data_IF_334364673085
#
_entry.id   IF_334364673085
#
_cell.length_a   1.000
_cell.length_b   1.000
_cell.length_c   1.000
_cell.angle_alpha   90.00
_cell.angle_beta   90.00
_cell.angle_gamma   90.00
#
_symmetry.space_group_name_H-M   'P 1'
#
loop_
_entity.id
_entity.type
_entity.pdbx_description
1 polymer ?
#
# COMPACT_ATOMS: atom_id res chain seq x y z
N UNK A 1 -7.45 17.82 23.07
CA UNK A 1 -7.18 19.35 23.51
C UNK A 1 -6.92 19.53 21.73
N UNK A 2 -7.61 20.15 20.92
CA UNK A 2 -7.28 20.75 19.75
C UNK A 2 -6.77 22.72 20.12
N UNK A 3 -5.73 22.54 19.74
CA UNK A 3 -5.32 24.47 19.58
C UNK A 3 -5.45 24.70 18.29
N UNK A 4 -5.58 25.53 17.89
CA UNK A 4 -5.62 26.42 16.85
C UNK A 4 -4.47 27.91 16.69
N UNK A 5 -3.36 27.66 16.30
CA UNK A 5 -2.36 28.73 16.62
C UNK A 5 -1.85 29.37 14.96
N UNK A 6 -2.94 30.68 15.13
CA UNK A 6 -2.24 31.33 13.55
C UNK A 6 -1.23 32.00 14.09
N UNK A 7 0.13 31.70 12.91
CA UNK A 7 0.92 32.46 12.77
C UNK A 7 0.84 33.33 11.85
N UNK A 8 1.36 34.21 11.52
CA UNK A 8 1.74 35.15 10.00
C UNK A 8 1.81 34.38 8.68
N UNK A 9 0.92 33.61 8.01
CA UNK A 9 1.29 32.94 6.50
C UNK A 9 1.16 31.43 6.45
N UNK A 10 0.55 30.98 8.00
CA UNK A 10 0.44 29.63 7.53
C UNK A 10 -0.71 29.03 9.02
N UNK A 11 -1.62 28.31 8.29
CA UNK A 11 -2.59 27.76 9.37
C UNK A 11 -1.99 26.29 10.58
N UNK A 12 -2.18 26.44 11.60
CA UNK A 12 -1.28 25.56 12.06
C UNK A 12 -2.74 24.49 12.46
N UNK A 13 -2.43 23.53 13.01
CA UNK A 13 -3.41 22.64 13.92
C UNK A 13 -2.48 21.34 14.82
N UNK A 14 -2.50 21.68 16.27
CA UNK A 14 -1.69 21.10 17.37
C UNK A 14 -2.63 19.94 17.16
N UNK A 15 -1.71 18.48 17.60
CA UNK A 15 -3.15 17.24 18.11
C UNK A 15 -2.44 16.54 19.13
N UNK A 16 -2.78 16.57 19.94
CA UNK A 16 -2.32 15.74 21.53
C UNK A 16 -2.92 14.33 21.31
N UNK A 17 -2.00 12.98 20.88
CA UNK A 17 -2.73 11.84 21.40
C UNK A 17 -2.45 11.63 22.76
N UNK A 18 -3.54 10.29 22.93
CA UNK A 18 -2.69 9.59 24.35
C UNK A 18 -3.51 8.55 24.01
N UNK A 19 -2.69 7.37 23.11
CA UNK A 19 -3.05 6.13 22.78
C UNK A 19 -3.55 5.13 23.71
N UNK A 20 -4.36 4.55 23.89
CA UNK A 20 -5.26 3.79 24.91
C UNK A 20 -3.90 2.15 25.55
N UNK A 21 -4.20 2.22 26.58
CA UNK A 21 -3.83 0.78 27.41
C UNK A 21 -4.20 -0.38 26.59
N UNK A 22 -3.90 -1.37 26.00
CA UNK A 22 -4.18 -2.95 26.25
C UNK A 22 -3.44 -3.70 27.52
N UNK A 23 -4.57 -4.19 28.39
CA UNK A 23 -4.86 -4.91 29.19
C UNK A 23 -5.11 -6.18 28.81
N UNK A 24 -4.37 -6.94 28.51
CA UNK A 24 -4.30 -8.47 28.54
C UNK A 24 -5.02 -8.70 29.43
N UNK A 25 -6.53 -9.78 29.42
CA UNK A 25 -6.91 -10.49 30.51
C UNK A 25 -7.32 -11.76 29.72
N UNK A 26 -5.99 -12.20 29.61
CA UNK A 26 -5.72 -13.39 29.41
C UNK A 26 -5.73 -14.56 30.73
N UNK A 27 -7.10 -15.42 30.70
CA UNK A 27 -7.28 -16.20 32.11
C UNK A 27 -6.18 -17.86 32.24
N UNK A 28 -5.00 -17.71 31.76
CA UNK A 28 -3.50 -18.28 31.92
C UNK A 28 -2.25 -17.82 32.76
N UNK A 29 -2.48 -18.69 33.83
CA UNK A 29 -1.36 -18.37 34.77
C UNK A 29 -0.27 -17.88 34.52
N UNK A 30 0.12 -16.81 34.77
CA UNK A 30 1.85 -16.11 34.43
C UNK A 30 1.86 -15.36 33.26
N UNK A 31 0.71 -14.67 32.68
CA UNK A 31 0.97 -13.34 32.43
C UNK A 31 0.42 -11.84 32.91
N UNK A 32 2.29 -11.70 33.27
CA UNK A 32 2.17 -10.20 34.21
C UNK A 32 1.13 -9.52 33.16
N UNK A 33 0.48 -8.29 33.72
CA UNK A 33 -0.46 -7.15 32.87
C UNK A 33 0.38 -6.54 31.81
N UNK A 34 1.04 -6.82 30.52
CA UNK A 34 1.29 -6.05 29.54
C UNK A 34 0.64 -5.38 28.87
N UNK A 35 1.35 -3.96 29.31
CA UNK A 35 0.89 -2.47 28.66
C UNK A 35 1.59 -2.17 27.67
N UNK A 36 1.26 -1.15 27.38
CA UNK A 36 1.50 -0.36 25.66
C UNK A 36 1.04 0.71 25.49
N UNK A 37 1.63 2.26 25.68
CA UNK A 37 1.38 3.74 26.08
C UNK A 37 2.18 4.26 25.09
N UNK A 38 1.07 4.67 24.52
CA UNK A 38 2.12 5.93 22.79
C UNK A 38 0.95 7.38 23.32
N UNK A 39 2.19 7.85 23.32
CA UNK A 39 1.87 9.55 23.48
C UNK A 39 2.86 10.27 22.18
N UNK A 40 1.97 11.08 21.61
CA UNK A 40 2.46 12.19 20.96
C UNK A 40 2.24 13.53 20.73
N UNK A 41 3.14 14.47 19.42
CA UNK A 41 2.40 15.57 19.03
C UNK A 41 2.90 15.31 18.10
N UNK A 42 1.83 15.96 17.12
CA UNK A 42 1.49 16.23 15.64
C UNK A 42 1.38 17.49 15.37
N UNK A 43 1.85 18.42 14.16
CA UNK A 43 2.12 19.56 14.40
C UNK A 43 1.70 19.76 12.51
N UNK A 44 0.17 20.08 11.91
CA UNK A 44 0.01 20.53 10.37
C UNK A 44 0.63 21.85 9.76
N UNK A 45 1.08 21.93 8.97
CA UNK A 45 1.04 23.36 8.35
C UNK A 45 0.64 23.37 7.28
N UNK A 46 -0.34 24.44 6.72
CA UNK A 46 -0.60 25.02 5.56
C UNK A 46 -0.12 26.22 5.36
N UNK A 47 0.58 27.02 4.17
CA UNK A 47 0.50 28.69 3.83
C UNK A 47 -1.05 28.80 3.32
N UNK A 48 -1.11 29.98 3.47
CA UNK A 48 -2.62 30.47 2.92
C UNK A 48 -3.22 30.40 1.42
N UNK A 49 -2.05 30.44 0.69
CA UNK A 49 -1.66 30.41 -0.49
C UNK A 49 -2.16 28.54 -1.21
N UNK A 50 -1.93 27.95 0.05
CA UNK A 50 -2.07 26.45 -0.18
C UNK A 50 -1.01 25.82 -0.84
N UNK A 51 -0.23 26.41 -1.51
CA UNK A 51 1.04 26.02 -2.53
C UNK A 51 1.78 24.48 -1.07
N UNK A 52 1.97 25.17 -0.16
CA UNK A 52 3.16 24.29 0.99
C UNK A 52 1.74 24.18 1.97
N UNK A 53 2.12 23.03 2.10
CA UNK A 53 1.75 21.71 3.09
C UNK A 53 2.65 20.87 3.63
N UNK A 54 2.22 20.18 5.30
CA UNK A 54 2.93 19.21 5.67
C UNK A 54 2.72 18.82 6.90
N UNK A 55 3.49 18.09 7.56
CA UNK A 55 3.33 17.77 9.03
C UNK A 55 4.69 17.41 9.85
N UNK A 56 4.51 17.77 10.96
CA UNK A 56 5.51 17.11 11.73
C UNK A 56 5.07 16.31 13.14
N UNK A 57 5.86 15.20 13.35
CA UNK A 57 4.88 14.49 14.38
C UNK A 57 6.40 13.98 15.26
N UNK A 58 5.90 13.81 17.07
CA UNK A 58 7.12 13.41 17.76
C UNK A 58 5.89 11.96 18.23
N UNK A 59 6.30 11.08 18.48
CA UNK A 59 5.47 9.76 19.43
C UNK A 59 6.53 9.32 20.09
N UNK A 60 5.97 8.45 21.10
CA UNK A 60 7.08 7.93 22.68
C UNK A 60 6.26 6.64 22.64
N UNK A 61 6.94 5.50 22.82
CA UNK A 61 5.89 4.52 23.57
C UNK A 61 6.27 4.26 24.84
N UNK A 62 5.52 3.95 25.65
CA UNK A 62 6.13 3.26 26.84
C UNK A 62 5.47 1.98 27.10
N UNK A 63 6.23 0.99 27.66
CA UNK A 63 6.09 -0.46 27.88
C UNK A 63 6.24 -1.34 28.66
N UNK A 64 5.92 -2.20 29.47
CA UNK A 64 6.33 -2.67 30.60
C UNK A 64 7.65 -2.82 31.08
N UNK A 65 8.08 -3.35 29.88
CA UNK A 65 9.91 -3.48 30.13
C UNK A 65 10.32 -2.06 29.67
N UNK A 66 10.95 -1.47 29.72
CA UNK A 66 11.85 -0.05 29.26
C UNK A 66 12.87 -0.27 28.22
N UNK A 67 12.74 -0.09 26.81
CA UNK A 67 13.56 -0.03 25.76
C UNK A 67 13.97 1.66 25.57
N UNK A 68 15.41 1.41 25.20
CA UNK A 68 15.95 2.16 24.53
C UNK A 68 15.18 3.21 22.88
N UNK A 69 15.41 4.10 22.54
CA UNK A 69 15.17 3.94 21.34
C UNK A 69 13.70 4.05 20.91
N UNK A 70 12.47 4.36 22.49
CA UNK A 70 11.23 4.29 21.83
C UNK A 70 10.57 5.39 21.58
N UNK A 71 10.88 5.56 20.26
CA UNK A 71 10.44 6.93 19.48
C UNK A 71 9.89 6.85 18.45
N UNK A 72 8.89 7.50 17.59
CA UNK A 72 8.85 7.84 16.33
C UNK A 72 8.84 9.63 15.99
N UNK A 73 9.68 9.74 15.14
CA UNK A 73 9.27 11.39 14.74
C UNK A 73 9.50 11.20 13.17
N UNK A 74 9.33 12.08 13.04
CA UNK A 74 8.74 12.78 11.12
C UNK A 74 8.90 13.81 10.92
N UNK A 75 9.02 14.51 9.65
CA UNK A 75 8.72 15.69 9.20
C UNK A 75 8.24 14.79 7.48
N UNK A 76 7.13 15.93 7.03
CA UNK A 76 6.70 15.93 5.20
C UNK A 76 6.29 17.06 5.33
N UNK A 77 6.83 17.69 3.68
CA UNK A 77 6.73 18.63 2.74
C UNK A 77 6.44 18.18 1.70
N UNK A 78 4.97 19.15 1.66
CA UNK A 78 4.78 19.29 0.08
C UNK A 78 4.91 20.26 -0.84
N UNK A 79 4.73 21.18 -1.24
CA UNK A 79 5.01 22.09 -2.62
C UNK A 79 4.56 21.87 -3.73
N UNK A 80 3.11 22.62 -3.81
CA UNK A 80 2.49 22.05 -5.06
C UNK A 80 1.98 23.21 -5.51
N UNK A 81 2.46 23.28 -7.12
CA UNK A 81 2.21 24.73 -8.18
C UNK A 81 1.78 24.05 -9.51
N UNK A 82 1.49 25.21 -10.45
CA UNK A 82 1.28 24.86 -11.50
C UNK A 82 2.08 24.04 -12.14
N UNK A 83 3.44 24.15 -12.27
CA UNK A 83 4.07 23.54 -13.15
C UNK A 83 5.39 22.56 -11.75
N UNK A 84 5.09 23.05 -10.79
CA UNK A 84 6.64 22.35 -10.23
C UNK A 84 5.90 21.44 -8.60
N UNK A 85 5.66 20.17 -8.43
CA UNK A 85 5.79 19.46 -7.34
C UNK A 85 6.84 18.93 -6.64
N UNK A 86 6.97 19.40 -5.40
CA UNK A 86 8.02 19.17 -4.45
C UNK A 86 7.74 18.28 -2.89
N UNK A 87 8.06 16.94 -2.74
CA UNK A 87 7.31 16.37 -1.59
C UNK A 87 9.13 15.66 -0.70
N UNK A 88 8.96 16.04 0.09
CA UNK A 88 10.11 15.34 0.92
C UNK A 88 9.47 14.95 2.10
N UNK A 89 9.98 13.50 2.63
CA UNK A 89 9.52 13.22 3.77
C UNK A 89 10.69 12.28 4.17
N UNK A 90 10.85 12.77 5.94
CA UNK A 90 11.98 11.85 6.53
C UNK A 90 11.43 11.79 8.08
N UNK A 91 11.97 10.32 8.29
CA UNK A 91 11.22 9.43 9.43
C UNK A 91 12.46 9.08 10.16
N UNK A 92 12.80 8.90 11.23
CA UNK A 92 13.39 8.20 12.51
C UNK A 92 12.06 7.29 13.10
N UNK A 93 12.71 5.81 13.31
CA UNK A 93 11.75 4.89 14.06
C UNK A 93 13.01 4.40 15.09
N UNK A 94 13.01 4.56 15.90
CA UNK A 94 13.86 4.04 17.23
C UNK A 94 13.63 2.37 17.06
N UNK A 95 14.45 1.38 17.43
CA UNK A 95 14.70 0.28 17.73
C UNK A 95 13.61 -0.59 18.87
N UNK A 96 13.13 0.47 20.28
CA UNK A 96 12.80 0.49 20.70
C UNK A 96 10.82 0.64 21.02
N UNK A 97 11.18 1.18 19.52
CA UNK A 97 9.39 1.99 19.54
C UNK A 97 8.31 0.76 19.23
N UNK A 98 6.97 0.75 19.82
CA UNK A 98 5.81 0.19 19.65
C UNK A 98 4.64 0.82 19.91
N UNK A 99 3.76 0.09 18.96
CA UNK A 99 2.61 0.71 19.18
C UNK A 99 1.92 -0.70 18.82
N UNK A 100 0.95 -1.41 20.00
CA UNK A 100 -0.24 -2.85 19.67
C UNK A 100 -1.56 -2.02 18.96
N UNK A 101 -1.65 -0.68 18.76
CA UNK A 101 -2.70 -0.60 18.00
C UNK A 101 -2.57 0.06 17.08
N UNK A 102 -1.45 0.05 16.54
CA UNK A 102 -0.77 0.47 14.82
C UNK A 102 0.11 -0.72 14.60
N UNK A 103 0.21 -0.55 13.28
CA UNK A 103 1.14 -1.51 12.26
C UNK A 103 2.92 -0.37 11.85
N UNK A 104 3.97 -1.48 12.62
CA UNK A 104 5.05 -0.56 12.14
C UNK A 104 5.85 -1.89 11.59
N UNK A 105 6.12 -1.05 9.98
CA UNK A 105 6.53 -2.10 9.15
C UNK A 105 8.04 -2.57 9.56
N UNK A 106 8.64 -1.66 10.58
CA UNK A 106 10.12 -2.12 10.35
C UNK A 106 10.63 -0.68 11.73
N UNK A 107 11.37 -1.35 12.71
CA UNK A 107 11.62 -0.45 13.54
C UNK A 107 13.38 -0.31 13.42
N UNK A 108 14.06 0.65 14.39
CA UNK A 108 15.41 0.91 14.32
C UNK A 108 16.06 1.66 12.69
N UNK A 109 14.67 2.49 12.23
CA UNK A 109 15.24 3.09 10.98
C UNK A 109 15.26 4.71 10.74
N UNK A 110 16.01 4.85 9.86
CA UNK A 110 16.08 6.33 9.54
C UNK A 110 15.62 6.31 7.57
N UNK A 111 14.77 7.11 8.02
CA UNK A 111 13.98 7.14 5.74
C UNK A 111 14.26 8.51 5.79
N UNK A 112 14.54 8.44 4.21
CA UNK A 112 14.77 9.55 3.51
C UNK A 112 13.41 9.44 2.30
N UNK A 113 12.95 9.78 1.67
CA UNK A 113 12.23 10.46 0.14
C UNK A 113 12.17 11.67 -0.19
N UNK A 114 12.55 11.88 -1.30
CA UNK A 114 12.39 13.04 -2.02
C UNK A 114 12.06 12.66 -3.25
N UNK A 115 10.97 13.69 -3.50
CA UNK A 115 10.41 13.45 -5.32
C UNK A 115 9.70 14.56 -5.96
N UNK A 116 10.72 14.89 -6.70
CA UNK A 116 10.37 16.35 -7.48
C UNK A 116 9.44 16.46 -8.81
N UNK A 117 8.31 17.24 -9.06
CA UNK A 117 7.54 16.77 -10.05
C UNK A 117 7.78 18.20 -11.16
N UNK A 118 8.01 17.79 -12.51
CA UNK A 118 8.14 19.27 -13.47
C UNK A 118 6.76 18.43 -14.40
N UNK A 119 5.68 19.67 -14.74
CA UNK A 119 4.80 19.66 -15.66
C UNK A 119 4.74 20.51 -16.66
N UNK A 120 5.05 20.21 -17.86
CA UNK A 120 4.83 20.83 -19.07
C UNK A 120 3.24 20.70 -19.72
N UNK A 121 3.02 22.01 -19.59
CA UNK A 121 1.38 22.06 -20.37
C UNK A 121 1.77 22.65 -21.66
N UNK A 122 0.96 21.71 -22.29
CA UNK A 122 1.42 21.88 -23.77
C UNK A 122 -0.07 22.01 -24.62
N UNK A 123 -0.08 23.17 -25.66
CA UNK A 123 -1.15 23.35 -25.66
C UNK A 123 -1.68 22.44 -27.30
N UNK A 124 -2.19 21.27 -27.27
CA UNK A 124 -2.00 20.47 -28.59
C UNK A 124 -3.54 20.06 -28.20
N UNK A 125 -4.14 19.29 -29.51
CA UNK A 125 -5.47 19.02 -29.68
C UNK A 125 -5.52 17.83 -28.05
N UNK A 126 -4.80 17.19 -28.02
CA UNK A 126 -4.79 15.80 -27.80
C UNK A 126 -4.14 15.29 -26.41
N UNK A 127 -3.20 16.73 -26.19
CA UNK A 127 -2.04 16.10 -25.24
C UNK A 127 -2.51 17.78 -23.93
N UNK A 128 -2.85 17.04 -22.47
CA UNK A 128 -2.76 18.32 -21.52
C UNK A 128 -1.59 18.37 -21.02
N UNK A 129 -0.94 17.64 -20.15
CA UNK A 129 0.39 17.73 -20.30
C UNK A 129 1.21 16.64 -20.22
N UNK A 130 2.36 17.05 -20.32
CA UNK A 130 3.86 16.04 -19.81
C UNK A 130 4.02 16.65 -18.34
N UNK A 131 4.48 15.31 -17.94
CA UNK A 131 5.52 15.57 -16.13
C UNK A 131 6.79 14.28 -16.22
N UNK A 132 7.40 14.87 -15.74
CA UNK A 132 8.81 14.08 -15.50
C UNK A 132 9.19 14.22 -14.05
N UNK A 133 8.70 13.17 -13.32
CA UNK A 133 9.57 13.22 -12.32
C UNK A 133 10.27 12.19 -11.28
N UNK A 134 11.06 12.39 -11.17
CA UNK A 134 12.25 11.97 -10.14
C UNK A 134 12.46 11.97 -8.98
N UNK A 135 12.54 10.29 -8.27
CA UNK A 135 12.63 10.19 -6.53
C UNK A 135 13.71 9.80 -6.21
N UNK A 136 13.76 9.59 -5.47
CA UNK A 136 15.04 9.28 -4.30
C UNK A 136 14.30 8.82 -2.95
N UNK A 137 14.74 7.54 -2.62
CA UNK A 137 14.30 6.94 -1.28
C UNK A 137 15.60 6.47 -0.97
N UNK A 138 15.97 6.65 0.30
CA UNK A 138 17.12 5.99 1.29
C UNK A 138 16.42 5.20 2.71
N UNK A 139 16.81 4.33 3.27
CA UNK A 139 16.86 3.65 4.21
C UNK A 139 17.44 3.10 5.10
N UNK A 140 17.72 3.68 6.10
CA UNK A 140 19.15 3.20 6.63
C UNK A 140 18.65 2.69 8.33
N UNK A 141 19.67 1.82 8.61
CA UNK A 141 20.00 1.29 10.21
C UNK A 141 21.01 1.91 11.25
N UNK A 142 20.45 3.35 11.60
CA UNK A 142 21.79 3.97 12.20
C UNK A 142 22.43 3.14 13.18
N UNK A 143 21.78 2.36 14.15
CA UNK A 143 22.20 1.05 15.28
C UNK A 143 23.25 0.32 14.77
N UNK A 144 23.30 0.21 13.08
CA UNK A 144 23.93 -0.77 12.70
C UNK A 144 24.86 -0.68 11.33
N UNK A 145 26.54 1.08 12.05
CA UNK A 145 27.28 1.58 11.21
C UNK A 145 26.43 2.05 9.96
N UNK A 146 25.01 2.92 10.38
CA UNK A 146 24.07 3.29 8.87
C UNK A 146 24.27 2.21 8.20
N UNK A 147 24.18 1.12 8.11
CA UNK A 147 23.81 -0.04 7.20
C UNK A 147 22.54 0.50 6.02
N UNK A 148 22.51 0.59 4.95
CA UNK A 148 21.89 0.97 3.79
C UNK A 148 20.91 -0.28 4.14
N UNK A 149 19.49 -0.07 4.01
CA UNK A 149 18.76 -1.44 4.06
C UNK A 149 18.14 -1.33 2.38
N UNK A 150 17.88 0.16 2.11
CA UNK A 150 17.11 -0.19 0.87
C UNK A 150 17.29 1.43 0.24
N UNK A 151 17.63 1.28 -1.27
CA UNK A 151 18.16 2.64 -1.59
C UNK A 151 17.30 3.04 -3.10
N UNK A 152 16.98 3.94 -3.40
CA UNK A 152 15.95 3.55 -4.39
C UNK A 152 16.23 5.12 -5.76
N UNK A 153 16.78 4.52 -6.63
CA UNK A 153 16.60 6.13 -7.78
C UNK A 153 14.84 6.12 -8.88
N UNK A 154 14.49 6.34 -8.69
CA UNK A 154 13.43 6.35 -9.99
C UNK A 154 12.50 7.68 -10.43
N UNK A 155 12.47 7.26 -11.80
CA UNK A 155 11.84 8.60 -13.02
C UNK A 155 10.70 8.24 -12.91
N UNK A 156 10.11 8.73 -13.28
CA UNK A 156 8.40 8.76 -14.03
C UNK A 156 8.53 9.60 -14.92
N UNK A 157 7.96 9.56 -16.43
CA UNK A 157 7.59 10.21 -17.74
C UNK A 157 6.04 10.06 -17.57
N UNK A 158 5.37 10.99 -17.42
CA UNK A 158 3.80 10.90 -18.08
C UNK A 158 3.48 11.34 -19.11
N UNK A 159 2.69 11.31 -19.71
CA UNK A 159 1.77 11.87 -20.81
C UNK A 159 -0.02 11.38 -20.14
N UNK A 160 -0.25 12.81 -19.91
CA UNK A 160 -1.60 13.02 -19.78
C UNK A 160 -2.59 13.61 -21.11
N UNK A 161 -3.29 12.66 -21.69
CA UNK A 161 -3.83 13.19 -22.41
C UNK A 161 -5.66 14.09 -22.15
N UNK A 162 -5.88 14.93 -23.34
CA UNK A 162 -7.26 15.59 -23.11
C UNK A 162 -8.29 14.41 -22.83
N UNK A 163 -8.44 13.26 -23.40
CA UNK A 163 -9.39 12.18 -23.06
C UNK A 163 -9.42 11.83 -21.69
N UNK A 164 -8.37 12.21 -20.82
CA UNK A 164 -8.22 11.80 -19.53
C UNK A 164 -7.69 10.57 -19.72
N UNK A 165 -7.25 9.98 -20.76
CA UNK A 165 -6.22 8.76 -20.30
C UNK A 165 -4.70 8.90 -19.99
N UNK A 166 -4.34 8.61 -19.39
CA UNK A 166 -2.61 8.36 -19.10
C UNK A 166 -1.73 7.28 -19.54
N UNK A 167 -0.69 7.69 -20.32
CA UNK A 167 0.89 7.08 -20.57
C UNK A 167 1.60 7.06 -19.58
N UNK A 168 2.10 5.99 -18.69
CA UNK A 168 3.17 6.11 -18.54
C UNK A 168 4.74 5.31 -18.51
N UNK A 169 5.83 5.70 -18.34
CA UNK A 169 6.99 5.26 -18.27
C UNK A 169 8.06 5.39 -17.29
N UNK A 170 7.98 4.35 -16.40
CA UNK A 170 8.87 4.54 -15.17
C UNK A 170 10.01 3.63 -15.20
N UNK A 171 11.39 4.34 -14.96
CA UNK A 171 12.59 3.77 -14.46
C UNK A 171 13.03 3.99 -12.97
N UNK A 172 13.34 2.64 -12.57
CA UNK A 172 13.70 2.40 -11.46
C UNK A 172 15.27 1.84 -11.04
N UNK A 173 15.80 1.79 -10.18
CA UNK A 173 16.82 1.78 -9.93
C UNK A 173 17.21 1.26 -7.91
N UNK A 174 16.51 0.41 -7.74
CA UNK A 174 16.38 -0.18 -6.09
C UNK A 174 18.07 -0.97 -5.90
N UNK A 175 18.32 -0.86 -5.04
CA UNK A 175 19.06 -1.20 -3.77
C UNK A 175 18.45 -2.32 -3.11
N UNK A 176 18.52 -3.71 -2.84
CA UNK A 176 17.87 -3.78 -1.19
C UNK A 176 18.84 -4.92 -0.19
N UNK A 177 19.25 -4.59 0.31
CA UNK A 177 19.44 -5.57 1.91
C UNK A 177 18.98 -6.16 2.54
N UNK A 178 19.12 -7.59 2.13
CA UNK A 178 18.15 -8.82 2.34
C UNK A 178 19.06 -9.18 4.05
N UNK A 179 18.60 -8.99 4.89
CA UNK A 179 19.04 -9.39 6.57
C UNK A 179 18.70 -10.78 7.03
N UNK A 180 18.11 -11.62 6.00
CA UNK A 180 17.77 -12.73 5.82
C UNK A 180 17.25 -13.24 4.64
N UNK A 181 17.85 -14.71 4.66
CA UNK A 181 17.30 -15.68 3.16
C UNK A 181 16.21 -15.60 2.65
N UNK A 182 15.88 -14.97 1.54
CA UNK A 182 14.83 -14.93 0.92
C UNK A 182 14.14 -15.96 -0.24
N UNK A 183 13.19 -16.80 0.21
CA UNK A 183 12.75 -17.53 -0.99
C UNK A 183 11.79 -16.73 -2.06
N UNK A 184 12.39 -16.21 -3.00
CA UNK A 184 11.49 -15.64 -4.05
C UNK A 184 9.97 -16.78 -4.70
N UNK A 185 10.91 -17.53 -4.78
CA UNK A 185 9.28 -18.55 -5.59
C UNK A 185 8.07 -19.07 -4.46
N UNK A 186 8.69 -19.12 -2.72
CA UNK A 186 7.74 -19.28 -2.64
C UNK A 186 7.32 -20.64 -2.32
N UNK A 187 8.58 -21.97 -2.99
CA UNK A 187 7.75 -23.55 -3.29
C UNK A 187 8.49 -23.58 -2.25
N UNK A 188 8.02 -25.26 -1.46
CA UNK A 188 8.30 -25.70 -0.46
C UNK A 188 10.28 -26.25 -1.45
N UNK A 189 10.88 -26.68 -0.42
CA UNK A 189 12.77 -26.64 -0.43
C UNK A 189 13.18 -25.94 -1.49
N UNK A 190 12.18 -24.82 -1.99
CA UNK A 190 13.47 -23.86 -3.04
C UNK A 190 14.62 -23.34 -2.38
N UNK A 191 15.96 -23.19 -3.08
CA UNK A 191 16.79 -22.82 -2.27
C UNK A 191 17.07 -21.34 -2.47
N UNK A 192 16.43 -20.73 -0.90
CA UNK A 192 16.56 -19.46 -0.91
C UNK A 192 17.66 -18.62 -1.42
N UNK A 193 17.36 -17.19 -1.53
CA UNK A 193 18.56 -15.98 -2.15
C UNK A 193 19.39 -15.53 -0.60
N UNK A 194 20.73 -15.83 -0.59
CA UNK A 194 20.95 -15.61 0.60
C UNK A 194 21.08 -13.70 0.98
N UNK A 195 21.47 -13.80 2.22
CA UNK A 195 21.79 -12.24 2.74
C UNK A 195 22.86 -11.57 2.24
N UNK A 196 22.22 -10.09 1.76
CA UNK A 196 23.47 -9.51 0.97
C UNK A 196 22.59 -8.39 0.23
N UNK A 197 23.34 -7.34 -0.19
CA UNK A 197 22.84 -6.09 -0.94
C UNK A 197 22.49 -6.61 -2.67
N UNK A 198 21.35 -6.39 -3.26
CA UNK A 198 21.16 -6.93 -4.31
C UNK A 198 20.73 -4.97 -5.41
N UNK A 199 21.00 -4.91 -6.45
CA UNK A 199 20.21 -4.12 -6.77
C UNK A 199 19.77 -4.56 -8.38
N UNK A 200 18.68 -3.59 -8.67
CA UNK A 200 17.71 -4.41 -9.71
C UNK A 200 17.13 -3.56 -10.35
N UNK A 201 17.65 -2.97 -10.85
CA UNK A 201 17.22 -2.07 -12.31
C UNK A 201 15.95 -2.07 -12.93
N UNK A 202 14.56 -1.86 -13.78
CA UNK A 202 13.49 -2.03 -14.14
C UNK A 202 12.65 -1.00 -14.78
N UNK A 203 12.11 -1.64 -15.61
CA UNK A 203 11.45 -0.72 -16.50
C UNK A 203 9.94 -1.06 -16.71
N UNK A 204 9.05 0.25 -16.70
CA UNK A 204 7.42 -0.50 -16.49
C UNK A 204 7.11 0.41 -17.77
N UNK A 205 6.15 0.00 -18.12
CA UNK A 205 5.16 0.86 -19.24
C UNK A 205 3.79 0.64 -19.13
N UNK A 206 2.83 1.59 -18.61
CA UNK A 206 1.82 1.60 -18.34
C UNK A 206 0.90 2.69 -19.12
N UNK A 207 -0.55 2.16 -19.59
CA UNK A 207 -1.21 2.58 -19.95
C UNK A 207 -2.76 2.57 -19.22
N UNK A 208 -3.73 3.80 -19.08
CA UNK A 208 -5.08 3.85 -18.49
C UNK A 208 -6.16 4.68 -19.56
N UNK A 209 -6.48 4.03 -19.90
CA UNK A 209 -8.24 5.21 -20.18
C UNK A 209 -8.83 5.56 -19.51
N UNK A 210 -9.65 6.86 -19.98
CA UNK A 210 -10.49 7.47 -18.98
C UNK A 210 -11.08 6.73 -18.33
N UNK A 211 -11.38 6.97 -16.97
CA UNK A 211 -12.06 6.54 -16.06
C UNK A 211 -13.06 6.80 -15.58
N UNK A 212 -13.58 7.67 -16.53
CA UNK A 212 -15.43 8.11 -16.55
C UNK A 212 -16.06 7.32 -17.40
N UNK A 213 -16.01 6.34 -18.30
CA UNK A 213 -16.21 5.49 -19.51
C UNK A 213 -16.98 4.49 -18.80
N UNK A 214 -17.92 3.84 -19.71
CA UNK A 214 -18.42 2.66 -18.68
C UNK A 214 -17.54 1.41 -18.67
N UNK A 215 -16.40 1.32 -19.79
CA UNK A 215 -15.43 0.58 -20.09
C UNK A 215 -14.42 1.13 -19.81
N UNK A 216 -13.50 0.84 -18.77
CA UNK A 216 -12.06 0.97 -18.18
C UNK A 216 -11.16 0.07 -18.25
N UNK A 217 -10.01 0.40 -18.47
CA UNK A 217 -8.51 -0.34 -18.49
C UNK A 217 -7.36 0.20 -18.23
N UNK A 218 -6.48 -0.10 -17.88
CA UNK A 218 -5.31 -0.36 -17.37
C UNK A 218 -4.37 -1.90 -17.70
N UNK A 219 -3.35 -1.32 -18.29
CA UNK A 219 -2.17 -2.69 -18.70
C UNK A 219 -1.35 -1.67 -18.33
N UNK A 220 0.10 -2.65 -17.87
CA UNK A 220 1.23 -2.92 -17.64
C UNK A 220 1.91 -3.84 -17.68
N UNK A 221 3.21 -3.27 -18.38
CA UNK A 221 4.18 -4.11 -18.76
C UNK A 221 5.55 -3.76 -17.83
N UNK A 222 5.83 -4.86 -17.29
CA UNK A 222 7.52 -4.36 -16.24
C UNK A 222 8.37 -5.40 -17.36
N UNK A 223 9.97 -4.73 -17.14
CA UNK A 223 11.15 -5.95 -17.30
C UNK A 223 12.06 -5.45 -17.02
N UNK A 224 13.40 -6.86 -16.09
CA UNK A 224 14.37 -5.68 -15.31
C UNK A 224 15.13 -6.74 -14.38
N UNK A 225 15.62 -6.39 -13.82
CA UNK A 225 16.17 -7.24 -12.74
C UNK A 225 15.70 -7.50 -11.65
N UNK A 226 15.85 -8.74 -11.29
CA UNK A 226 15.14 -8.89 -9.88
C UNK A 226 16.12 -10.17 -9.27
N UNK A 227 17.05 -9.43 -7.68
CA UNK A 227 18.24 -10.03 -7.33
C UNK A 227 18.83 -9.99 -7.89
N UNK A 228 19.54 -11.51 -8.29
CA UNK A 228 20.62 -12.17 -9.22
C UNK A 228 20.03 -12.83 -10.62
N UNK A 229 18.75 -12.32 -10.51
CA UNK A 229 18.18 -13.04 -11.92
C UNK A 229 17.41 -11.80 -12.59
N UNK A 230 16.37 -12.40 -13.17
CA UNK A 230 15.49 -11.24 -14.46
C UNK A 230 13.83 -11.59 -13.61
N UNK A 231 13.28 -10.45 -13.43
CA UNK A 231 11.24 -10.44 -14.09
C UNK A 231 11.08 -9.61 -15.27
N UNK A 232 10.17 -10.22 -15.44
CA UNK A 232 8.78 -9.47 -16.45
C UNK A 232 7.56 -9.65 -15.91
N UNK A 233 6.58 -8.71 -15.90
CA UNK A 233 5.68 -8.36 -15.19
C UNK A 233 4.81 -8.19 -15.94
N UNK A 234 3.38 -8.71 -16.01
CA UNK A 234 2.06 -8.03 -16.85
C UNK A 234 1.04 -7.97 -16.06
N UNK A 235 0.72 -6.63 -16.12
CA UNK A 235 -0.71 -6.47 -14.82
C UNK A 235 -1.63 -6.37 -16.07
N UNK A 236 -3.26 -6.68 -16.26
CA UNK A 236 -3.92 -6.07 -16.37
C UNK A 236 -5.46 -5.64 -15.60
N UNK A 237 -5.91 -4.82 -15.53
CA UNK A 237 -7.40 -4.58 -14.93
C UNK A 237 -8.46 -3.73 -16.35
N UNK A 238 -9.17 -4.41 -16.05
CA UNK A 238 -10.39 -4.62 -17.14
C UNK A 238 -11.35 -4.35 -16.29
N UNK A 239 -12.35 -3.11 -16.08
CA UNK A 239 -13.91 -2.98 -15.62
C UNK A 239 -14.87 -2.42 -16.44
N UNK A 240 -15.97 -3.09 -15.93
CA UNK A 240 -17.61 -2.47 -16.97
C UNK A 240 -18.67 -2.11 -16.27
N UNK A 241 -19.67 -0.73 -16.18
CA UNK A 241 -20.18 -0.51 -15.40
C UNK A 241 -21.54 0.16 -16.13
N UNK A 242 -22.34 -0.46 -15.48
CA UNK A 242 -23.92 0.42 -16.00
C UNK A 242 -24.45 0.59 -14.84
N UNK A 243 -24.18 1.84 -14.69
CA UNK A 243 -24.88 2.56 -13.73
C UNK A 243 -26.08 2.91 -13.66
N UNK A 244 -26.65 2.23 -12.03
CA UNK A 244 -26.17 2.19 -10.91
C UNK A 244 -26.22 0.33 -10.52
N UNK A 245 -27.11 -0.31 -11.70
CA UNK A 245 -27.02 -1.68 -11.30
C UNK A 245 -26.34 -2.43 -11.39
N UNK A 246 -25.05 -2.23 -11.92
CA UNK A 246 -24.33 -3.21 -12.09
C UNK A 246 -22.74 -2.70 -12.46
N UNK A 247 -21.61 -3.34 -11.79
CA UNK A 247 -20.43 -2.87 -12.26
C UNK A 247 -19.53 -4.31 -12.04
N UNK A 248 -18.56 -4.89 -12.78
CA UNK A 248 -17.79 -5.94 -12.86
C UNK A 248 -16.16 -5.14 -13.56
N UNK A 249 -15.44 -6.10 -12.44
CA UNK A 249 -14.18 -5.94 -12.66
C UNK A 249 -13.05 -6.88 -13.26
N UNK A 250 -11.84 -7.15 -13.40
CA UNK A 250 -11.08 -8.24 -13.72
C UNK A 250 -9.70 -7.94 -13.62
N UNK A 251 -8.93 -8.50 -12.39
CA UNK A 251 -7.88 -8.31 -12.31
C UNK A 251 -6.61 -8.88 -12.46
N UNK A 252 -5.78 -8.83 -13.51
CA UNK A 252 -4.83 -10.26 -13.88
C UNK A 252 -3.56 -9.66 -13.65
N UNK A 253 -2.40 -10.63 -13.22
CA UNK A 253 -1.48 -9.65 -12.33
C UNK A 253 -0.22 -11.20 -12.97
N UNK A 254 0.87 -11.46 -13.57
CA UNK A 254 1.21 -12.55 -13.94
C UNK A 254 2.92 -12.10 -13.94
N UNK A 255 3.77 -12.57 -12.76
CA UNK A 255 5.22 -12.56 -12.58
C UNK A 255 5.91 -13.58 -13.13
N UNK A 256 7.05 -13.78 -14.13
CA UNK A 256 7.58 -14.43 -14.61
C UNK A 256 9.21 -14.15 -14.19
N UNK A 257 9.51 -15.12 -13.16
CA UNK A 257 10.87 -14.48 -12.38
C UNK A 257 11.67 -16.24 -12.56
N UNK A 258 12.89 -15.54 -13.58
CA UNK A 258 14.02 -16.55 -13.90
C UNK A 258 15.36 -16.23 -12.96
N UNK A 259 15.65 -17.28 -12.38
CA UNK A 259 17.01 -16.88 -11.33
C UNK A 259 17.96 -17.80 -11.97
N UNK A 260 19.03 -17.32 -12.02
CA UNK A 260 20.43 -18.26 -12.60
C UNK A 260 20.25 -19.66 -11.44
N UNK A 261 21.07 -20.72 -11.76
CA UNK A 261 21.11 -22.05 -10.98
C UNK A 261 21.71 -21.50 -10.31
N UNK A 262 21.58 -22.37 -8.71
CA UNK A 262 21.23 -23.49 -8.36
C UNK A 262 19.55 -23.03 -7.96
N UNK A 263 19.05 -21.76 -7.96
CA UNK A 263 17.89 -20.89 -7.97
C UNK A 263 16.32 -21.61 -9.26
N UNK A 264 15.56 -21.92 -8.94
CA UNK A 264 14.16 -22.22 -9.77
C UNK A 264 13.93 -20.62 -10.60
N UNK A 265 12.93 -21.02 -11.11
CA UNK A 265 12.04 -20.19 -11.80
C UNK A 265 10.74 -20.21 -11.75
N UNK A 266 9.99 -19.04 -11.04
CA UNK A 266 8.28 -18.87 -10.86
C UNK A 266 7.56 -18.40 -11.92
N UNK A 267 6.94 -18.55 -12.15
CA UNK A 267 5.55 -17.82 -12.62
C UNK A 267 4.31 -17.77 -11.74
N UNK A 268 4.07 -16.64 -11.12
CA UNK A 268 3.24 -16.36 -10.47
C UNK A 268 1.86 -15.59 -10.96
N UNK A 269 0.97 -16.17 -10.39
CA UNK A 269 -0.30 -15.53 -11.17
C UNK A 269 -1.17 -15.01 -9.89
N UNK A 270 -1.55 -14.01 -10.18
CA UNK A 270 -3.34 -13.65 -9.58
C UNK A 270 -4.30 -13.39 -10.37
N UNK A 271 -5.40 -13.64 -10.61
CA UNK A 271 -6.49 -13.91 -11.03
C UNK A 271 -7.95 -13.38 -10.18
N UNK A 272 -8.53 -11.62 -10.11
CA UNK A 272 -9.35 -11.25 -8.95
C UNK A 272 -10.63 -11.20 -10.15
N UNK A 273 -11.65 -11.58 -10.27
CA UNK A 273 -13.01 -10.80 -10.97
C UNK A 273 -13.77 -10.55 -9.92
N UNK A 274 -14.60 -9.49 -9.89
CA UNK A 274 -15.19 -8.78 -8.74
C UNK A 274 -16.59 -8.61 -9.52
N UNK A 275 -17.73 -9.00 -9.24
CA UNK A 275 -19.31 -8.25 -9.64
C UNK A 275 -19.75 -8.00 -8.48
N UNK A 276 -19.96 -6.76 -9.15
CA UNK A 276 -21.42 -6.07 -8.28
C UNK A 276 -23.01 -6.00 -8.42
N UNK A 277 -23.65 -6.01 -8.30
CA UNK A 277 -25.58 -6.35 -8.55
C UNK A 277 -25.78 -5.03 -7.61
N UNK A 278 -26.20 -3.60 -8.10
CA UNK A 278 -27.42 -2.85 -7.04
C UNK A 278 -28.94 -2.97 -7.86
N UNK A 279 -29.38 -4.18 -6.85
CA UNK A 279 -30.90 -4.44 -7.48
C UNK A 279 -32.25 -3.24 -7.07
N UNK A 280 -31.74 -2.70 -6.06
CA UNK A 280 -32.15 -1.31 -6.01
C UNK A 280 -31.82 -0.52 -4.43
N UNK A 281 -32.07 0.95 -4.34
CA UNK A 281 -31.39 1.64 -3.23
C UNK A 281 -31.04 0.61 -1.73
N UNK A 282 -32.34 -0.52 -1.40
CA UNK A 282 -31.91 -1.16 -0.42
C UNK A 282 -31.31 -2.86 -0.34
N UNK A 283 -30.73 -3.34 -1.86
CA UNK A 283 -30.68 -4.26 -2.00
C UNK A 283 -29.31 -4.50 -2.65
N UNK A 284 -28.12 -4.92 -2.65
CA UNK A 284 -26.60 -5.27 -3.13
C UNK A 284 -26.02 -6.34 -2.76
N UNK A 285 -25.45 -7.16 -4.03
CA UNK A 285 -25.02 -8.22 -3.94
C UNK A 285 -23.89 -7.79 -4.44
N UNK A 286 -22.56 -8.21 -3.84
CA UNK A 286 -21.00 -7.81 -4.23
C UNK A 286 -20.42 -10.01 -3.79
N UNK A 287 -19.96 -9.36 -5.30
CA UNK A 287 -18.97 -11.22 -5.21
C UNK A 287 -17.75 -10.67 -5.23
N UNK A 288 -16.87 -11.76 -4.83
CA UNK A 288 -15.24 -11.70 -5.05
C UNK A 288 -14.52 -12.76 -5.22
N UNK A 289 -13.76 -13.29 -6.33
CA UNK A 289 -13.26 -14.68 -6.59
C UNK A 289 -11.59 -13.85 -6.95
N UNK A 290 -10.67 -14.81 -5.73
CA UNK A 290 -9.53 -14.88 -5.97
C UNK A 290 -8.61 -16.24 -6.13
N UNK A 291 -7.54 -16.13 -7.25
CA UNK A 291 -6.94 -16.65 -7.58
C UNK A 291 -5.55 -16.74 -7.48
N UNK A 292 -4.92 -17.53 -6.60
CA UNK A 292 -3.69 -17.18 -6.79
C UNK A 292 -2.64 -18.54 -6.48
N UNK A 293 -2.11 -19.24 -7.46
CA UNK A 293 -0.65 -19.93 -7.33
C UNK A 293 0.37 -19.88 -6.54
N UNK A 294 0.63 -18.83 -5.84
CA UNK A 294 1.57 -18.35 -5.17
C UNK A 294 0.45 -18.87 -3.66
N UNK A 295 1.10 -20.22 -2.97
CA UNK A 295 0.07 -20.65 -2.09
C UNK A 295 -1.05 -21.69 -2.35
N UNK A 296 -1.18 -21.69 -3.82
CA UNK A 296 -2.63 -22.55 -4.20
C UNK A 296 -3.55 -22.34 -3.60
N UNK A 297 -3.86 -21.23 -3.62
CA UNK A 297 -5.26 -20.68 -3.17
C UNK A 297 -6.59 -20.36 -4.26
N UNK A 298 -7.59 -20.60 -4.01
CA UNK A 298 -9.09 -19.85 -4.46
C UNK A 298 -9.19 -19.40 -3.27
N UNK A 299 -10.14 -18.31 -3.43
CA UNK A 299 -11.10 -17.38 -2.60
C UNK A 299 -12.03 -17.02 -2.90
N UNK A 300 -13.23 -17.45 -2.41
CA UNK A 300 -14.42 -16.95 -3.05
C UNK A 300 -15.18 -16.10 -1.52
N UNK A 301 -15.70 -14.66 -1.91
CA UNK A 301 -16.47 -14.17 -1.25
C UNK A 301 -17.57 -13.33 -1.57
N UNK A 302 -18.73 -14.05 -1.12
CA UNK A 302 -19.68 -13.53 -1.37
C UNK A 302 -20.87 -12.80 -0.34
N UNK A 303 -21.39 -11.31 -0.69
CA UNK A 303 -21.94 -10.22 0.31
C UNK A 303 -22.92 -9.82 -0.25
N UNK A 304 -24.30 -10.41 0.35
CA UNK A 304 -25.84 -9.96 0.33
C UNK A 304 -25.62 -8.57 1.39
N UNK A 305 -26.18 -7.59 1.34
CA UNK A 305 -26.97 -6.57 1.72
C UNK A 305 -28.04 -6.13 1.53
N UNK A 306 -28.97 -6.61 2.66
CA UNK A 306 -30.25 -5.41 2.73
C UNK A 306 -30.61 -4.41 3.58
N UNK A 307 -31.14 -3.23 3.26
CA UNK A 307 -30.89 -1.87 3.95
C UNK A 307 -32.53 -1.61 4.05
N UNK A 308 -33.29 -2.47 5.27
CA UNK A 308 -35.03 -2.96 5.01
C UNK A 308 -35.28 -1.26 5.93
N UNK A 309 -34.16 -0.32 6.70
CA UNK A 309 -34.82 0.79 7.12
C UNK A 309 -33.65 1.78 7.00
N UNK A 310 -33.40 2.62 7.28
CA UNK A 310 -32.55 3.83 7.75
C UNK A 310 -32.03 3.68 8.82
N UNK A 311 -29.96 3.48 8.36
CA UNK A 311 -28.83 3.05 9.39
C UNK A 311 -29.47 1.62 9.55
N UNK A 312 -30.12 0.23 9.14
CA UNK A 312 -30.66 -0.73 9.80
C UNK A 312 -30.27 -1.87 8.28
N UNK A 313 -29.42 -2.66 8.34
CA UNK A 313 -28.78 -3.53 8.01
C UNK A 313 -28.75 -4.79 8.29
N UNK A 314 -29.29 -6.24 7.23
CA UNK A 314 -28.96 -7.09 6.93
C UNK A 314 -28.20 -7.50 6.20
N UNK A 315 -26.94 -8.65 6.59
CA UNK A 315 -25.68 -8.51 5.68
C UNK A 315 -26.01 -10.06 6.34
N UNK A 316 -25.67 -10.83 4.60
CA UNK A 316 -25.56 -12.47 4.92
C UNK A 316 -24.32 -12.65 3.71
N UNK A 317 -22.90 -13.13 4.86
CA UNK A 317 -21.91 -13.34 3.72
C UNK A 317 -21.19 -14.55 3.73
N UNK A 318 -21.11 -15.12 2.66
CA UNK A 318 -20.38 -16.31 2.11
C UNK A 318 -18.94 -16.26 1.70
N UNK A 319 -18.30 -16.65 3.06
CA UNK A 319 -16.71 -17.21 2.50
C UNK A 319 -16.36 -19.13 2.34
N UNK A 320 -15.58 -19.28 0.69
CA UNK A 320 -15.56 -20.16 0.87
C UNK A 320 -13.80 -19.99 0.29
N UNK A 321 -12.39 -20.69 0.74
CA UNK A 321 -11.51 -20.78 0.84
C UNK A 321 -10.78 -21.90 0.58
N UNK A 322 -10.23 -22.49 -0.63
CA UNK A 322 -9.59 -23.62 -0.95
C UNK A 322 -8.34 -23.71 -1.24
N UNK A 323 -7.54 -24.57 -1.23
CA UNK A 323 -6.24 -25.11 -1.58
C UNK A 323 -6.42 -25.89 -3.32
N UNK A 324 -5.91 -25.02 -4.20
CA UNK A 324 -6.62 -24.97 -5.48
C UNK A 324 -4.88 -25.38 -6.11
N UNK A 325 -4.68 -26.68 -5.42
CA UNK A 325 -3.91 -27.74 -5.58
C UNK A 325 -4.07 -28.85 -7.06
N UNK A 326 -3.92 -29.74 -7.16
CA UNK A 326 -4.47 -31.28 -8.28
C UNK A 326 -5.71 -31.08 -7.88
N UNK A 327 -6.59 -30.75 -6.64
CA UNK A 327 -7.48 -31.09 -6.38
C UNK A 327 -8.04 -30.34 -5.23
N UNK A 328 -9.40 -29.44 -5.68
CA UNK A 328 -9.96 -28.05 -4.96
C UNK A 328 -10.08 -29.14 -3.68
N UNK A 329 -9.49 -28.70 -2.67
CA UNK A 329 -9.41 -28.70 -0.99
C UNK A 329 -9.83 -28.09 -0.34
N UNK A 330 -11.44 -28.03 0.52
CA UNK A 330 -11.73 -26.87 1.10
C UNK A 330 -10.72 -26.61 2.42
N UNK A 331 -10.55 -25.76 2.40
CA UNK A 331 -9.34 -24.65 3.99
C UNK A 331 -10.61 -24.80 4.90
N UNK A 332 -11.29 -23.25 4.64
CA UNK A 332 -12.10 -22.32 4.81
C UNK A 332 -13.49 -22.76 4.94
N UNK A 333 -14.79 -22.37 5.13
CA UNK A 333 -16.09 -22.38 4.77
C UNK A 333 -16.64 -21.36 6.36
N UNK A 334 -17.30 -20.51 5.47
CA UNK A 334 -18.28 -19.74 6.80
C UNK A 334 -19.49 -18.95 6.04
N UNK A 335 -20.67 -19.25 6.80
CA UNK A 335 -21.57 -18.19 6.09
C UNK A 335 -21.58 -17.41 7.66
N UNK A 336 -21.97 -16.39 7.48
CA UNK A 336 -22.02 -15.56 8.51
C UNK A 336 -23.16 -14.33 8.51
N UNK A 337 -24.00 -13.92 9.63
CA UNK A 337 -25.02 -13.05 9.61
C UNK A 337 -24.41 -11.96 10.44
N UNK A 338 -25.10 -10.90 9.56
CA UNK A 338 -25.22 -9.68 10.94
C UNK A 338 -26.49 -8.70 10.23
N UNK A 339 -27.33 -8.44 11.86
CA UNK A 339 -28.23 -7.50 11.62
C UNK A 339 -28.06 -6.20 12.12
N UNK A 340 -28.10 -5.32 11.70
CA UNK A 340 -27.87 -3.66 12.72
C UNK A 340 -29.14 -3.28 12.35
N UNK A 341 -29.84 -2.90 13.86
CA UNK A 341 -30.89 -2.12 13.65
C UNK A 341 -30.49 -0.75 14.42
N UNK A 342 -31.40 0.27 13.88
CA UNK A 342 -30.82 1.69 14.40
C UNK A 342 -32.62 2.26 14.73
N UNK A 343 -32.53 2.43 16.22
CA UNK A 343 -34.13 2.93 16.61
C UNK A 343 -33.54 4.47 17.28
#
# INVERSE_FOLDING_TARGET
>A
RKYCCSCTGFRCKLIFFINREKTGNSNLINDQEKFNRVFGVDYNLRSKNSKWSGSLFYHNSIDEIKKDDSYSTGINLLYNSRNHGVYSKIISIGEGFESDLGFIRRKGIFKQYIRYERRFWIETEKISNISITPSFRYITKPNKNSLIMDRDFSTSFEINFKSLSNLSIDFSYPYTYLDSEFNVTRKDGAIPIPIGGYNYPNLEISFRNNFFKEFTYFFEVGSGQFFNGTKNSIQAKLAYRIEPIFQTSLNISYDKIKLPKPYDTAGLWLVGPKINFTFNKKLFWSNYIQYSNIGESLGINSRLQWRFAPLSDFYLVYNDNYIASNIFVPKVRSLNFKLSYWF
#
